data_IF_873216923558
#
_entry.id   IF_873216923558
#
_cell.length_a   1.000
_cell.length_b   1.000
_cell.length_c   1.000
_cell.angle_alpha   90.00
_cell.angle_beta   90.00
_cell.angle_gamma   90.00
#
_symmetry.space_group_name_H-M   'P 1'
#
loop_
_entity.id
_entity.type
_entity.pdbx_description
1 polymer ?
#
# COMPACT_ATOMS: atom_id res chain seq x y z
N UNK A 1 6.39 -2.95 -7.68
CA UNK A 1 7.08 -2.25 -5.99
C UNK A 1 6.23 -0.64 -6.13
N UNK A 2 7.26 0.21 -5.69
CA UNK A 2 6.87 0.83 -5.13
C UNK A 2 6.65 2.66 -6.67
N UNK A 3 5.86 3.52 -6.23
CA UNK A 3 5.39 4.97 -7.17
C UNK A 3 5.36 6.09 -6.50
N UNK A 4 6.62 6.39 -6.38
CA UNK A 4 6.70 8.21 -5.90
C UNK A 4 5.97 8.78 -6.27
N UNK A 5 5.37 9.53 -5.71
CA UNK A 5 4.99 10.66 -5.68
C UNK A 5 4.41 12.04 -4.89
N UNK A 6 4.60 13.01 -5.28
CA UNK A 6 4.86 14.17 -4.64
C UNK A 6 4.26 15.47 -4.60
N UNK A 7 3.28 15.99 -3.95
CA UNK A 7 2.72 17.35 -4.10
C UNK A 7 3.02 18.57 -4.48
N UNK A 8 2.80 19.58 -5.15
CA UNK A 8 2.82 20.69 -5.83
C UNK A 8 2.84 21.56 -5.12
N UNK A 9 2.26 21.70 -3.86
CA UNK A 9 2.06 22.26 -3.11
C UNK A 9 2.11 21.83 -1.44
N UNK A 10 3.48 21.75 -1.07
CA UNK A 10 3.54 20.90 0.32
C UNK A 10 3.08 21.52 1.46
N UNK A 11 3.24 23.55 1.52
CA UNK A 11 3.01 23.72 2.38
C UNK A 11 1.21 24.08 2.70
N UNK A 12 0.80 23.95 1.40
CA UNK A 12 -0.79 23.83 1.41
C UNK A 12 -1.61 23.03 2.03
N UNK A 13 -1.18 21.39 1.60
CA UNK A 13 -1.53 20.39 2.00
C UNK A 13 -0.22 18.78 2.35
N UNK A 14 0.42 19.35 3.88
CA UNK A 14 1.50 18.44 3.99
C UNK A 14 1.26 17.55 4.58
N UNK A 15 -0.02 16.74 4.38
CA UNK A 15 -0.46 15.25 4.82
C UNK A 15 -0.09 14.71 3.52
N UNK A 16 0.15 15.22 2.29
CA UNK A 16 0.27 14.48 0.90
C UNK A 16 1.70 14.59 0.36
N UNK A 17 2.41 15.76 0.66
CA UNK A 17 3.93 16.38 0.25
C UNK A 17 4.43 14.82 0.18
N UNK A 18 4.50 13.83 0.62
CA UNK A 18 4.99 12.36 -0.06
C UNK A 18 3.29 11.48 -0.13
N UNK A 19 3.36 10.98 -0.96
CA UNK A 19 2.04 10.35 -1.09
C UNK A 19 2.37 8.57 -2.32
N UNK A 20 3.48 8.32 -1.53
CA UNK A 20 4.01 7.22 -2.26
C UNK A 20 2.52 5.74 -2.77
N UNK A 21 2.62 5.02 -3.94
CA UNK A 21 1.73 3.73 -4.22
C UNK A 21 2.70 2.91 -3.88
N UNK A 22 2.02 1.83 -3.16
CA UNK A 22 2.67 0.40 -2.98
C UNK A 22 1.94 -0.40 -3.84
N UNK A 23 2.22 -1.33 -4.41
CA UNK A 23 1.45 -2.24 -5.03
C UNK A 23 2.09 -3.96 -4.59
N UNK A 24 0.83 -4.23 -4.08
CA UNK A 24 1.29 -5.62 -3.38
C UNK A 24 0.80 -6.78 -4.54
N UNK A 25 1.45 -7.87 -4.56
CA UNK A 25 0.90 -9.15 -5.46
C UNK A 25 -0.11 -9.47 -5.13
N UNK A 26 -1.34 -9.70 -5.94
CA UNK A 26 -2.47 -10.12 -5.72
C UNK A 26 -2.66 -11.92 -5.76
N UNK A 27 -3.37 -12.12 -5.09
CA UNK A 27 -4.23 -14.13 -5.76
C UNK A 27 -4.62 -13.80 -6.91
N UNK A 28 -4.07 -15.03 -7.71
CA UNK A 28 -4.22 -15.59 -8.83
C UNK A 28 -6.23 -15.26 -9.11
N UNK A 29 -6.93 -14.55 -9.75
CA UNK A 29 -8.42 -14.92 -9.89
C UNK A 29 -8.69 -13.98 -8.81
N UNK A 30 -8.24 -13.18 -7.71
CA UNK A 30 -8.77 -12.10 -6.70
C UNK A 30 -9.63 -12.87 -6.10
N UNK A 31 -9.25 -14.13 -5.54
CA UNK A 31 -10.38 -14.52 -4.28
C UNK A 31 -9.44 -14.50 -2.90
N UNK A 32 -10.40 -14.38 -1.86
CA UNK A 32 -9.34 -13.51 -0.68
C UNK A 32 -10.73 -14.28 0.61
N UNK A 33 -9.63 -14.60 1.63
CA UNK A 33 -10.52 -14.92 2.38
C UNK A 33 -10.46 -13.32 3.52
N UNK A 34 -11.45 -13.13 4.36
CA UNK A 34 -11.68 -12.04 5.04
C UNK A 34 -10.18 -11.58 6.05
N UNK A 35 -10.01 -13.01 6.37
CA UNK A 35 -8.54 -12.66 7.35
C UNK A 35 -7.45 -11.94 6.79
N UNK A 36 -7.33 -12.68 5.40
CA UNK A 36 -6.33 -11.95 4.68
C UNK A 36 -6.40 -10.62 4.19
N UNK A 37 -7.67 -10.25 4.33
CA UNK A 37 -8.02 -8.72 3.85
C UNK A 37 -7.62 -8.05 4.82
N UNK A 38 -8.26 -8.27 6.15
CA UNK A 38 -7.76 -7.66 7.29
C UNK A 38 -6.58 -7.48 7.74
N UNK A 39 -5.76 -8.56 7.02
CA UNK A 39 -4.38 -8.30 7.70
C UNK A 39 -3.57 -7.14 6.96
N UNK A 40 -4.31 -7.08 5.58
CA UNK A 40 -3.77 -5.68 4.72
C UNK A 40 -3.97 -4.93 5.45
N UNK A 41 -5.23 -4.44 5.47
CA UNK A 41 -5.94 -3.43 6.02
C UNK A 41 -5.20 -2.95 7.48
N UNK A 42 -4.53 -3.57 8.62
CA UNK A 42 -4.37 -3.48 9.94
C UNK A 42 -2.91 -2.88 9.22
N UNK A 43 -2.10 -3.78 8.55
CA UNK A 43 -0.45 -3.03 8.30
C UNK A 43 -0.55 -1.39 7.51
N UNK A 44 -1.87 -1.55 6.64
CA UNK A 44 -2.55 -0.32 6.28
C UNK A 44 -2.77 1.11 6.96
N UNK A 45 -3.47 0.83 7.63
CA UNK A 45 -4.35 1.80 8.41
C UNK A 45 -3.05 2.39 9.40
N UNK A 46 -2.15 1.73 10.03
CA UNK A 46 -1.09 2.20 10.75
C UNK A 46 -0.29 2.87 9.90
N UNK A 47 0.47 2.63 8.59
CA UNK A 47 1.77 2.92 7.86
C UNK A 47 1.40 3.61 6.47
N UNK A 48 0.10 3.90 6.39
CA UNK A 48 -0.24 4.29 5.03
C UNK A 48 -1.86 5.52 5.14
N UNK A 49 -2.35 5.95 4.39
CA UNK A 49 -3.31 6.81 4.32
C UNK A 49 -4.77 6.42 4.48
N UNK A 50 -4.59 4.70 4.96
CA UNK A 50 -6.17 3.62 4.63
C UNK A 50 -6.75 3.53 3.41
N UNK A 51 -6.76 4.86 1.76
CA UNK A 51 -6.63 4.32 0.89
C UNK A 51 -6.50 3.47 -0.05
N UNK A 52 -7.17 2.59 -1.16
CA UNK A 52 -7.13 1.51 -1.62
C UNK A 52 -7.41 1.44 -2.98
N UNK A 53 -7.74 0.95 -3.92
CA UNK A 53 -7.71 0.74 -5.30
C UNK A 53 -8.02 -1.11 -5.18
N UNK A 54 -9.09 -1.56 -5.38
CA UNK A 54 -8.92 -2.98 -5.85
C UNK A 54 -9.77 -3.09 -6.59
N UNK A 55 -9.10 -2.77 -8.08
CA UNK A 55 -7.29 -3.44 -8.30
C UNK A 55 -6.84 -2.31 -9.29
N UNK A 56 -5.48 -2.08 -9.26
CA UNK A 56 -4.67 -1.68 -9.83
C UNK A 56 -5.54 -2.65 -11.51
N UNK A 57 -5.00 -1.72 -12.62
CA UNK A 57 -5.73 -2.21 -13.89
C UNK A 57 -4.48 -3.54 -14.61
N UNK A 58 -3.56 -3.46 -14.13
CA UNK A 58 -2.75 -4.77 -14.24
C UNK A 58 -3.10 -6.05 -13.11
N UNK A 59 -3.75 -5.92 -12.46
CA UNK A 59 -3.89 -6.67 -11.00
C UNK A 59 -3.61 -6.52 -9.79
N UNK A 60 -2.89 -5.67 -9.20
CA UNK A 60 -1.99 -5.55 -7.99
C UNK A 60 -3.11 -4.70 -7.43
N UNK A 61 -3.02 -5.50 -5.94
CA UNK A 61 -4.00 -4.79 -4.76
C UNK A 61 -2.75 -3.19 -4.82
N UNK A 62 -3.90 -1.96 -4.75
CA UNK A 62 -2.93 -0.68 -4.52
C UNK A 62 -3.57 0.19 -3.07
N UNK A 63 -1.78 0.08 -2.60
CA UNK A 63 -2.44 0.88 -1.22
C UNK A 63 -1.12 2.11 -1.87
N UNK A 64 -2.58 3.56 -1.68
CA UNK A 64 -2.90 4.51 -2.18
C UNK A 64 -2.13 5.60 -1.12
N UNK A 65 -0.93 5.54 -1.19
CA UNK A 65 -0.37 7.31 -0.53
C UNK A 65 -0.11 6.60 0.83
N UNK A 66 1.59 6.59 1.16
CA UNK A 66 2.19 6.56 2.20
C UNK A 66 4.03 7.42 2.25
N UNK A 67 4.47 7.93 3.13
CA UNK A 67 5.53 8.35 3.12
C UNK A 67 6.84 7.61 3.12
N UNK A 68 8.08 8.30 2.27
CA UNK A 68 9.50 7.12 2.58
C UNK A 68 9.71 6.01 3.21
N UNK A 69 9.76 6.78 4.30
CA UNK A 69 9.81 6.05 5.50
C UNK A 69 9.40 4.53 5.91
N UNK A 70 8.07 4.68 5.49
CA UNK A 70 7.46 3.63 6.10
C UNK A 70 7.29 2.74 4.91
N UNK A 71 8.18 2.80 3.91
CA UNK A 71 8.01 1.63 2.64
C UNK A 71 8.87 0.80 3.19
N UNK A 72 9.79 0.58 3.80
CA UNK A 72 10.57 -0.81 4.30
C UNK A 72 9.95 -1.55 5.20
N UNK A 73 9.21 -0.65 6.03
CA UNK A 73 8.06 -1.01 6.64
C UNK A 73 7.27 -1.87 6.69
N UNK A 74 6.33 -1.71 6.05
CA UNK A 74 5.27 -1.53 4.82
C UNK A 74 6.10 -3.14 3.99
N UNK A 75 6.77 -2.83 4.05
CA UNK A 75 7.35 -4.42 2.87
C UNK A 75 7.92 -5.49 3.84
N UNK A 76 8.42 -5.18 5.22
CA UNK A 76 8.48 -6.00 6.43
C UNK A 76 7.84 -6.69 6.69
N UNK A 77 6.75 -6.03 7.47
CA UNK A 77 5.17 -6.68 7.59
C UNK A 77 4.50 -7.24 6.52
N UNK A 78 4.73 -7.05 5.21
CA UNK A 78 3.64 -7.85 4.32
C UNK A 78 4.69 -9.12 4.05
N UNK A 79 5.65 -8.86 3.82
CA UNK A 79 7.08 -10.67 4.10
C UNK A 79 6.64 -11.48 5.04
N UNK A 80 7.15 -10.58 6.35
CA UNK A 80 7.48 -11.57 7.30
C UNK A 80 5.82 -12.04 7.69
N UNK A 81 5.15 -11.32 8.06
CA UNK A 81 3.42 -11.53 8.55
C UNK A 81 2.52 -11.89 7.50
N UNK A 82 2.71 -11.93 6.25
CA UNK A 82 1.64 -12.16 5.39
C UNK A 82 1.86 -12.98 4.36
N UNK A 83 3.36 -13.45 4.34
CA UNK A 83 4.09 -14.38 3.01
C UNK A 83 3.60 -13.41 1.74
N UNK A 84 3.29 -12.13 1.56
CA UNK A 84 2.74 -11.47 0.54
C UNK A 84 4.09 -10.57 -0.17
N UNK A 85 4.18 -10.19 -1.64
CA UNK A 85 5.32 -9.75 -1.71
C UNK A 85 4.90 -8.65 -2.68
N UNK A 86 5.71 -7.85 -3.16
CA UNK A 86 5.22 -6.74 -3.98
C UNK A 86 4.91 -6.81 -5.53
N UNK A 87 4.38 -6.45 -6.09
CA UNK A 87 3.81 -6.37 -7.30
C UNK A 87 4.90 -6.03 -8.47
#
# INVERSE_FOLDING_TARGET
GVIGRYCDQPEMFPGVAHFHTVRLAQPSGKYYTADYLRGIMDIWDLRGSGLTNMHGSTGDIVLLGTTTPQLEEIFFDVTHKMNTDLG
#
